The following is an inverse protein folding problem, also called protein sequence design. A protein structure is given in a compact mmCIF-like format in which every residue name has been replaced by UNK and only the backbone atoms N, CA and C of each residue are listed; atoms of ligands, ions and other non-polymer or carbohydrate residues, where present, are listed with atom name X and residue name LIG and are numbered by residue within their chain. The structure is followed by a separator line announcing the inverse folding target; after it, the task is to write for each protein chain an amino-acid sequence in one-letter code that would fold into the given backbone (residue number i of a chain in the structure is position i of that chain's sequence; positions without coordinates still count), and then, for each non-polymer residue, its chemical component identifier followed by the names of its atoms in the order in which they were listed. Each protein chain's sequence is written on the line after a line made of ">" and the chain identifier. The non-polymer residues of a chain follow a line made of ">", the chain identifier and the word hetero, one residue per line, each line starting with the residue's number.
data_IF_732397582809
#
_entry.id   IF_732397582809
#
_cell.length_a   1.000
_cell.length_b   1.000
_cell.length_c   1.000
_cell.angle_alpha   90.00
_cell.angle_beta   90.00
_cell.angle_gamma   90.00
#
_symmetry.space_group_name_H-M   'P 1'
#
loop_
_entity.id
_entity.type
_entity.pdbx_description
1 polymer ?
#
# COMPACT_ATOMS: atom_id res chain seq x y z
N UNK A 1 13.99 -18.87 -1.64
CA UNK A 1 12.85 -18.58 -1.32
C UNK A 1 12.55 -18.35 -0.07
N UNK A 2 13.28 -19.24 1.07
CA UNK A 2 13.32 -18.94 2.32
C UNK A 2 13.62 -17.47 2.87
N UNK A 3 14.95 -17.01 2.18
CA UNK A 3 15.57 -15.54 2.52
C UNK A 3 14.50 -15.07 2.30
N UNK A 4 13.68 -14.77 1.58
CA UNK A 4 12.48 -13.55 0.97
C UNK A 4 11.44 -13.72 1.86
N UNK A 5 10.71 -14.78 2.16
CA UNK A 5 9.97 -14.81 2.73
C UNK A 5 10.05 -14.20 4.53
N UNK A 6 11.70 -15.00 4.94
CA UNK A 6 12.08 -14.47 6.08
C UNK A 6 11.95 -12.74 6.09
N UNK A 7 12.49 -12.29 4.92
CA UNK A 7 13.00 -10.78 5.09
C UNK A 7 11.54 -10.26 5.49
N UNK A 8 10.56 -10.83 4.57
CA UNK A 8 9.07 -10.03 4.70
C UNK A 8 8.56 -10.03 5.95
N UNK A 9 8.45 -11.25 7.08
CA UNK A 9 8.17 -11.68 8.41
C UNK A 9 8.91 -10.70 8.85
N UNK A 10 10.58 -10.56 9.28
CA UNK A 10 10.68 -9.52 10.01
C UNK A 10 10.71 -8.03 9.70
N UNK A 11 10.54 -7.75 8.34
CA UNK A 11 10.23 -6.63 8.10
C UNK A 11 9.14 -6.16 8.20
N UNK A 12 8.02 -6.84 8.07
CA UNK A 12 6.85 -6.06 7.59
C UNK A 12 5.95 -6.41 8.76
N UNK A 13 5.99 -5.37 9.87
CA UNK A 13 5.52 -5.44 10.59
C UNK A 13 4.15 -4.58 10.99
N UNK A 14 2.85 -4.28 11.80
CA UNK A 14 2.25 -3.42 12.24
C UNK A 14 2.72 -1.92 11.67
N UNK A 15 3.65 -1.51 11.92
CA UNK A 15 4.03 -0.56 11.55
C UNK A 15 4.10 0.25 10.06
N UNK A 16 4.79 -0.97 9.21
CA UNK A 16 4.96 -0.93 8.13
C UNK A 16 3.35 -0.92 7.53
N UNK A 17 2.58 -1.92 7.81
CA UNK A 17 1.39 -2.08 7.40
C UNK A 17 0.84 -0.61 7.43
N UNK A 18 0.59 -0.16 8.44
CA UNK A 18 0.19 1.31 9.04
C UNK A 18 0.56 2.11 7.80
N UNK A 19 1.67 2.78 7.87
CA UNK A 19 2.27 3.42 6.12
C UNK A 19 2.01 3.03 5.01
N UNK A 20 1.80 1.75 4.90
CA UNK A 20 0.93 1.51 3.23
C UNK A 20 -0.73 1.96 3.85
N UNK A 21 -1.29 2.40 4.81
CA UNK A 21 -2.86 2.23 5.04
C UNK A 21 -2.48 3.98 4.33
N UNK A 22 -1.69 5.04 5.46
CA UNK A 22 -1.43 6.21 5.31
C UNK A 22 -1.53 6.80 4.10
N UNK A 23 -0.17 6.24 3.26
CA UNK A 23 -0.21 6.27 2.06
C UNK A 23 -1.00 6.14 1.13
N UNK A 24 -1.86 5.46 0.87
CA UNK A 24 -3.29 5.27 0.27
C UNK A 24 -3.99 5.93 0.82
N UNK A 25 -4.37 6.14 1.77
CA UNK A 25 -5.17 7.51 2.33
C UNK A 25 -4.79 8.92 2.02
N UNK A 26 -3.36 9.32 1.91
CA UNK A 26 -2.70 10.48 1.21
C UNK A 26 -3.07 10.32 -0.07
N UNK A 27 -3.10 9.47 -1.19
CA UNK A 27 -3.01 9.41 -2.41
C UNK A 27 -4.55 9.83 -2.51
N UNK A 28 -5.77 8.90 -1.92
CA UNK A 28 -7.03 9.01 -2.18
C UNK A 28 -7.66 10.36 -2.11
N UNK A 29 -7.12 10.90 -1.16
CA UNK A 29 -7.94 12.08 -0.25
C UNK A 29 -7.18 13.17 -0.50
N UNK A 30 -5.83 13.33 -0.83
CA UNK A 30 -5.32 14.59 -1.07
C UNK A 30 -5.14 14.66 -2.69
N UNK A 31 -4.11 13.91 -3.15
CA UNK A 31 -3.52 13.90 -4.19
C UNK A 31 -4.98 13.86 -5.47
N UNK A 32 -5.49 12.36 -5.22
CA UNK A 32 -6.98 12.29 -6.35
C UNK A 32 -7.99 13.58 -6.17
N UNK A 33 -7.86 14.01 -5.23
CA UNK A 33 -8.83 15.24 -4.76
C UNK A 33 -8.24 16.69 -5.14
N UNK A 34 -7.07 16.70 -5.50
CA UNK A 34 -6.55 18.20 -6.40
C UNK A 34 -6.31 17.68 -7.69
N UNK A 35 -5.85 16.26 -8.23
CA UNK A 35 -5.43 16.10 -9.73
C UNK A 35 -6.82 16.04 -10.60
N UNK A 36 -8.36 15.73 -9.66
CA UNK A 36 -9.51 16.02 -10.17
C UNK A 36 -10.07 17.33 -10.27
N UNK A 37 -9.70 18.47 -9.46
CA UNK A 37 -9.35 20.07 -9.50
C UNK A 37 -8.46 20.49 -10.89
N UNK A 38 -7.86 19.64 -10.86
CA UNK A 38 -6.79 20.21 -11.92
C UNK A 38 -7.04 19.78 -13.36
N UNK A 39 -8.29 18.72 -13.31
CA UNK A 39 -8.60 18.18 -14.46
C UNK A 39 -7.51 17.17 -15.50
N UNK A 40 -6.36 16.69 -14.14
CA UNK A 40 -5.67 15.98 -14.38
C UNK A 40 -5.81 14.32 -14.72
N UNK A 41 -7.03 13.75 -15.84
CA UNK A 41 -7.52 12.42 -15.73
C UNK A 41 -6.36 11.43 -15.26
N UNK A 42 -4.80 11.42 -16.25
CA UNK A 42 -4.24 10.54 -16.38
C UNK A 42 -3.75 9.83 -14.95
N UNK A 43 -3.22 11.36 -14.16
CA UNK A 43 -3.07 11.24 -12.67
C UNK A 43 -3.57 10.93 -11.74
N UNK A 44 -4.81 11.39 -11.86
CA UNK A 44 -5.73 10.87 -11.01
C UNK A 44 -6.70 9.24 -11.06
N UNK A 45 -6.21 8.61 -12.45
CA UNK A 45 -6.26 7.10 -12.67
C UNK A 45 -5.24 6.63 -11.86
N UNK A 46 -4.10 6.89 -12.01
CA UNK A 46 -2.92 6.32 -11.31
C UNK A 46 -2.77 6.84 -10.24
N UNK A 47 -3.03 7.73 -9.51
CA UNK A 47 -3.18 8.00 -8.04
C UNK A 47 -3.77 6.79 -7.25
N UNK A 48 -5.13 7.08 -7.75
CA UNK A 48 -6.20 6.02 -7.40
C UNK A 48 -5.90 4.46 -7.57
N UNK A 49 -5.52 3.95 -8.69
CA UNK A 49 -4.95 2.56 -8.66
C UNK A 49 -3.77 2.23 -8.06
N UNK A 50 -2.85 3.09 -7.81
CA UNK A 50 -1.53 3.23 -6.91
C UNK A 50 -2.19 2.60 -5.29
N UNK A 51 -3.07 3.79 -4.92
CA UNK A 51 -4.09 3.92 -3.49
C UNK A 51 -4.46 2.27 -3.52
N UNK A 52 -5.20 1.99 -4.59
CA UNK A 52 -5.71 0.63 -4.15
C UNK A 52 -4.80 -0.32 -4.16
N UNK A 53 -3.68 -0.45 -4.65
CA UNK A 53 -2.85 -1.38 -5.07
C UNK A 53 -1.67 -1.48 -3.31
N UNK A 54 -1.81 -0.60 -3.11
CA UNK A 54 -0.74 -0.24 -2.02
C UNK A 54 -1.59 -1.13 -0.86
N UNK A 55 -3.04 -0.42 -0.92
CA UNK A 55 -4.08 -1.28 0.21
C UNK A 55 -4.38 -2.52 0.09
N UNK A 56 -4.24 -3.36 -0.82
CA UNK A 56 -4.39 -4.70 -1.15
C UNK A 56 -3.04 -5.41 -0.88
N UNK A 57 -1.92 -4.94 -1.25
CA UNK A 57 -0.62 -5.30 -1.20
C UNK A 57 -0.53 -5.47 0.15
N UNK A 58 0.00 -4.21 0.87
CA UNK A 58 0.20 -4.11 2.54
C UNK A 58 -0.73 -4.84 3.23
N UNK A 59 -1.98 -5.50 2.81
CA UNK A 59 -2.52 -6.44 3.81
C UNK A 59 -2.46 -7.74 3.15
N UNK A 60 -1.87 -8.52 1.79
CA UNK A 60 -1.95 -9.33 1.48
C UNK A 60 -0.40 -9.54 2.75
N UNK A 61 1.01 -8.71 2.35
CA UNK A 61 1.87 -8.51 2.96
C UNK A 61 1.57 -8.64 4.24
N UNK A 62 0.98 -8.41 5.38
CA UNK A 62 0.51 -8.12 6.83
C UNK A 62 0.47 -9.20 7.15
N UNK A 63 -0.72 -10.16 6.58
CA UNK A 63 -1.46 -11.27 6.43
C UNK A 63 0.07 -12.36 6.38
N UNK A 64 0.36 -12.30 5.25
CA UNK A 64 1.52 -13.62 5.16
C UNK A 64 2.46 -13.21 6.54
N UNK A 65 3.01 -11.90 6.82
CA UNK A 65 4.14 -11.94 7.82
C UNK A 65 3.82 -12.77 8.60
N UNK A 66 2.23 -12.38 9.21
CA UNK A 66 1.90 -12.67 10.38
C UNK A 66 1.27 -14.38 10.79
N UNK A 67 0.81 -14.92 9.80
CA UNK A 67 0.06 -16.75 9.22
C UNK A 67 1.02 -17.10 8.49
N UNK A 68 2.18 -16.89 8.15
CA UNK A 68 3.03 -17.50 7.34
C UNK A 68 4.52 -17.91 8.38
N UNK A 69 4.23 -19.53 8.99
CA UNK A 69 5.23 -19.75 10.12
C UNK A 69 6.28 -20.46 9.03
N UNK A 70 7.75 -19.52 9.35
CA UNK A 70 9.09 -20.15 9.21
C UNK A 70 9.88 -20.23 10.06
#
# INVERSE_FOLDING_TARGET
>A
MEVILKFIVDTFDLTVYILFIISSMFLIFIDCREYKKMKLNREYKFARNTAIVYLILGTILYIAARYIKI
#
